data_IF_704715493247
#
_entry.id   IF_704715493247
#
_cell.length_a   1.000
_cell.length_b   1.000
_cell.length_c   1.000
_cell.angle_alpha   90.00
_cell.angle_beta   90.00
_cell.angle_gamma   90.00
#
_symmetry.space_group_name_H-M   'P 1'
#
loop_
_entity.id
_entity.type
_entity.pdbx_description
1 polymer ?
#
# COMPACT_ATOMS: atom_id res chain seq x y z
N UNK A 1 -66.13 38.99 4.47
CA UNK A 1 -66.07 37.49 4.54
C UNK A 1 -64.33 37.29 4.36
N UNK A 2 -63.49 36.69 5.26
CA UNK A 2 -62.08 36.56 4.72
C UNK A 2 -61.98 34.96 4.71
N UNK A 3 -61.50 34.50 3.63
CA UNK A 3 -60.92 32.80 3.60
C UNK A 3 -59.69 32.77 4.55
N UNK A 4 -59.34 31.64 5.07
CA UNK A 4 -58.05 31.37 6.17
C UNK A 4 -56.75 30.46 4.98
N UNK A 5 -55.38 31.57 5.15
CA UNK A 5 -54.56 30.49 4.09
C UNK A 5 -54.31 28.88 4.38
N UNK A 6 -54.30 28.14 3.34
CA UNK A 6 -53.41 27.56 3.68
C UNK A 6 -52.19 26.96 4.32
N UNK A 7 -51.77 26.24 5.16
CA UNK A 7 -50.99 25.51 6.25
C UNK A 7 -49.94 25.48 4.81
N UNK A 8 -48.42 25.45 5.16
CA UNK A 8 -47.41 24.57 4.65
C UNK A 8 -47.00 23.06 4.93
N UNK A 9 -47.89 22.32 5.46
CA UNK A 9 -46.99 21.32 5.96
C UNK A 9 -46.86 20.23 5.32
N UNK A 10 -47.49 20.35 4.09
CA UNK A 10 -47.52 19.23 2.94
C UNK A 10 -46.50 19.30 2.29
N UNK A 11 -46.11 20.42 1.93
CA UNK A 11 -44.66 20.12 1.12
C UNK A 11 -43.38 19.88 1.92
N UNK A 12 -43.24 19.59 3.42
CA UNK A 12 -42.29 19.27 3.98
C UNK A 12 -42.02 17.71 3.96
N UNK A 13 -43.73 17.34 4.16
CA UNK A 13 -43.45 15.68 4.59
C UNK A 13 -42.95 14.98 3.24
N UNK A 14 -43.85 15.70 1.89
CA UNK A 14 -43.49 14.81 0.49
C UNK A 14 -41.83 14.79 0.28
N UNK A 15 -41.42 16.23 0.45
CA UNK A 15 -39.61 16.34 0.53
C UNK A 15 -38.91 15.24 1.21
N UNK A 16 -39.33 15.20 2.35
CA UNK A 16 -38.37 14.10 3.11
C UNK A 16 -38.62 12.88 2.96
N UNK A 17 -40.02 12.36 2.18
CA UNK A 17 -39.43 10.93 1.93
C UNK A 17 -39.44 10.76 0.51
N UNK A 18 -39.35 11.70 0.05
CA UNK A 18 -38.21 11.53 -1.39
C UNK A 18 -36.86 11.15 -1.13
N UNK A 19 -36.39 12.43 -0.47
CA UNK A 19 -34.63 12.29 -0.30
C UNK A 19 -34.61 11.08 0.98
N UNK A 20 -35.48 10.95 1.14
CA UNK A 20 -35.58 9.39 2.27
C UNK A 20 -35.71 8.05 0.96
N UNK A 21 -36.28 8.09 0.59
CA UNK A 21 -36.39 7.03 -0.64
C UNK A 21 -35.71 7.08 -1.81
N UNK A 22 -34.71 8.33 -2.06
CA UNK A 22 -33.46 8.32 -3.25
C UNK A 22 -32.20 7.99 -2.48
N UNK A 23 -32.06 8.45 -1.00
CA UNK A 23 -30.92 7.87 0.07
C UNK A 23 -31.21 6.12 -0.51
N UNK A 24 -32.46 5.39 0.49
CA UNK A 24 -32.67 4.24 0.27
C UNK A 24 -32.40 3.19 -0.93
N UNK A 25 -32.80 3.87 -2.19
CA UNK A 25 -32.66 3.56 -3.52
C UNK A 25 -31.03 3.45 -3.63
N UNK A 26 -30.42 4.41 -3.37
CA UNK A 26 -29.14 4.80 -3.67
C UNK A 26 -28.20 3.77 -2.84
N UNK A 27 -28.41 3.81 -1.44
CA UNK A 27 -27.53 2.62 -0.39
C UNK A 27 -28.13 1.34 -0.94
N UNK A 28 -29.35 0.74 -1.41
CA UNK A 28 -29.75 -0.36 -1.62
C UNK A 28 -28.74 -1.00 -3.29
N UNK A 29 -28.71 0.07 -4.45
CA UNK A 29 -27.79 0.23 -5.73
C UNK A 29 -26.51 -0.14 -5.68
N UNK A 30 -26.05 0.43 -4.73
CA UNK A 30 -24.43 0.71 -3.66
C UNK A 30 -24.14 -0.68 -3.65
N UNK A 31 -25.40 -0.98 -2.77
CA UNK A 31 -24.67 -2.71 -2.10
C UNK A 31 -25.39 -3.75 -3.16
N UNK A 32 -26.05 -3.47 -3.97
CA UNK A 32 -26.53 -4.51 -5.39
C UNK A 32 -25.59 -4.52 -6.37
N UNK A 33 -24.83 -3.31 -6.26
CA UNK A 33 -23.61 -3.21 -7.15
C UNK A 33 -22.45 -3.76 -6.30
N UNK A 34 -22.24 -3.35 -5.03
CA UNK A 34 -21.10 -4.11 -4.54
C UNK A 34 -21.20 -5.98 -4.01
N UNK A 35 -22.29 -6.30 -3.93
CA UNK A 35 -22.97 -7.72 -3.62
C UNK A 35 -22.24 -8.27 -5.34
N UNK A 36 -22.42 -7.71 -6.23
CA UNK A 36 -22.70 -8.40 -7.65
C UNK A 36 -20.95 -7.87 -8.43
N UNK A 37 -20.03 -7.04 -7.35
CA UNK A 37 -18.73 -6.58 -7.51
C UNK A 37 -18.15 -7.82 -6.50
N UNK A 38 -18.51 -8.43 -5.18
CA UNK A 38 -17.87 -9.11 -4.88
C UNK A 38 -17.95 -10.84 -5.10
N UNK A 39 -19.38 -10.77 -5.71
CA UNK A 39 -19.66 -12.18 -6.48
C UNK A 39 -18.68 -12.17 -7.75
N UNK A 40 -18.45 -11.42 -8.68
CA UNK A 40 -17.65 -11.62 -9.58
C UNK A 40 -16.42 -11.91 -9.32
N UNK A 41 -15.59 -10.86 -7.85
CA UNK A 41 -14.35 -11.55 -8.15
C UNK A 41 -14.02 -12.58 -7.14
N UNK A 42 -14.85 -12.95 -6.56
CA UNK A 42 -14.97 -14.44 -5.99
C UNK A 42 -15.30 -15.48 -6.64
N UNK A 43 -16.22 -15.50 -8.46
CA UNK A 43 -16.29 -16.60 -8.97
C UNK A 43 -15.35 -16.13 -9.74
N UNK A 44 -13.71 -15.34 -10.16
CA UNK A 44 -12.76 -15.52 -10.59
C UNK A 44 -11.95 -16.47 -9.95
N UNK A 45 -12.01 -16.24 -8.89
CA UNK A 45 -11.06 -16.90 -7.49
C UNK A 45 -11.59 -18.10 -7.18
N UNK A 46 -12.91 -18.76 -7.45
CA UNK A 46 -13.09 -19.81 -7.07
C UNK A 46 -12.96 -20.95 -8.54
N UNK A 47 -12.55 -20.77 -9.44
CA UNK A 47 -12.65 -21.49 -10.40
C UNK A 47 -11.30 -22.09 -11.04
N UNK A 48 -9.78 -21.97 -9.99
CA UNK A 48 -8.78 -22.95 -9.98
C UNK A 48 -8.68 -24.17 -9.43
N UNK A 49 -8.41 -25.22 -9.93
CA UNK A 49 -7.45 -26.44 -9.75
C UNK A 49 -5.85 -25.65 -8.92
N UNK A 50 -6.28 -26.83 -7.79
CA UNK A 50 -4.80 -26.62 -6.86
C UNK A 50 -3.83 -26.21 -7.81
N UNK A 51 -3.03 -24.81 -7.58
CA UNK A 51 -1.93 -24.41 -8.54
C UNK A 51 -0.46 -25.36 -7.98
N UNK A 52 0.45 -25.74 -8.86
CA UNK A 52 1.45 -26.11 -8.33
C UNK A 52 2.11 -24.96 -8.18
N UNK A 53 2.92 -24.97 -7.28
CA UNK A 53 3.69 -24.12 -6.58
C UNK A 53 4.57 -23.02 -7.54
N UNK A 54 3.83 -21.56 -7.70
CA UNK A 54 4.42 -20.89 -8.88
C UNK A 54 5.89 -20.83 -8.41
N UNK A 55 6.55 -21.20 -9.71
CA UNK A 55 7.93 -20.92 -10.32
C UNK A 55 8.31 -19.85 -10.99
N UNK A 56 8.32 -18.78 -9.73
CA UNK A 56 8.81 -17.16 -9.70
C UNK A 56 8.65 -17.10 -11.71
N UNK A 57 7.77 -16.01 -11.64
CA UNK A 57 8.04 -15.28 -13.39
C UNK A 57 9.56 -14.70 -13.88
N UNK A 58 10.28 -15.48 -14.34
CA UNK A 58 11.33 -14.67 -14.57
C UNK A 58 11.39 -13.28 -14.69
N UNK A 59 12.23 -12.74 -13.74
CA UNK A 59 12.27 -10.93 -13.57
C UNK A 59 12.61 -10.13 -14.59
N UNK A 60 11.71 -9.63 -15.18
CA UNK A 60 11.41 -8.36 -15.98
C UNK A 60 11.62 -7.43 -15.91
N UNK A 61 12.15 -6.21 -16.61
CA UNK A 61 11.99 -5.14 -16.98
C UNK A 61 10.51 -4.82 -17.41
N UNK A 62 9.53 -4.15 -16.46
CA UNK A 62 8.02 -3.11 -16.38
C UNK A 62 8.11 -2.53 -18.31
N UNK A 63 7.26 -2.98 -18.98
CA UNK A 63 7.21 -2.31 -20.35
C UNK A 63 6.76 -1.02 -20.80
N UNK A 64 5.72 -0.59 -19.31
CA UNK A 64 5.20 0.53 -19.12
C UNK A 64 5.32 1.44 -17.89
N UNK A 65 4.65 2.81 -17.53
CA UNK A 65 4.19 2.97 -16.23
C UNK A 65 3.40 2.60 -15.11
N UNK A 66 2.60 1.65 -16.23
CA UNK A 66 1.03 1.27 -15.06
C UNK A 66 0.86 1.40 -13.88
N UNK A 67 2.00 0.74 -13.31
CA UNK A 67 2.10 0.99 -11.80
C UNK A 67 3.21 1.86 -11.29
N UNK A 68 3.46 2.91 -10.46
CA UNK A 68 4.34 3.40 -10.50
C UNK A 68 3.89 3.50 -8.35
N UNK A 69 5.15 3.91 -7.99
CA UNK A 69 5.66 3.96 -6.37
C UNK A 69 5.85 5.18 -6.16
N UNK A 70 5.12 6.01 -4.98
CA UNK A 70 5.58 7.18 -4.27
C UNK A 70 6.20 6.98 -3.24
N UNK A 71 7.12 6.95 -3.06
CA UNK A 71 8.57 6.90 -1.75
C UNK A 71 8.57 8.05 -0.88
N UNK A 72 8.00 8.33 0.06
CA UNK A 72 8.71 9.36 0.71
C UNK A 72 9.49 8.85 1.26
N UNK A 73 10.83 9.72 1.45
CA UNK A 73 12.23 9.23 2.05
C UNK A 73 13.09 9.65 2.48
N UNK A 74 13.97 9.42 3.77
CA UNK A 74 14.49 10.13 4.46
C UNK A 74 16.11 8.89 4.86
N UNK A 75 16.85 9.39 4.79
CA UNK A 75 18.30 8.78 5.71
C UNK A 75 18.54 7.48 5.00
N UNK A 76 18.05 6.76 4.26
CA UNK A 76 17.84 5.50 3.90
C UNK A 76 18.33 5.05 2.65
N UNK A 77 19.54 5.51 1.88
CA UNK A 77 19.91 5.24 0.87
C UNK A 77 20.58 3.82 0.51
N UNK A 78 20.90 2.86 1.85
CA UNK A 78 20.95 2.00 1.74
C UNK A 78 19.86 0.81 1.69
N UNK A 79 18.93 1.28 1.88
CA UNK A 79 17.85 0.44 1.72
C UNK A 79 17.26 0.00 0.36
N UNK A 80 17.46 1.37 -0.54
CA UNK A 80 16.76 1.23 -1.47
C UNK A 80 17.35 0.53 -2.96
N UNK A 81 18.44 -0.12 -3.13
CA UNK A 81 18.63 -0.95 -4.08
C UNK A 81 18.27 -2.48 -3.98
N UNK A 82 18.18 -2.72 -2.70
CA UNK A 82 16.88 -3.96 -3.28
C UNK A 82 15.66 -3.70 -2.84
N UNK A 83 14.76 -2.49 -2.76
CA UNK A 83 13.96 -2.43 -2.83
C UNK A 83 13.40 -1.83 -4.36
N UNK A 84 14.13 -1.14 -4.82
CA UNK A 84 14.26 -0.50 -6.05
C UNK A 84 14.20 -2.26 -7.04
N UNK A 85 15.39 -3.15 -7.18
CA UNK A 85 15.35 -4.07 -7.50
C UNK A 85 13.83 -5.13 -7.66
N UNK A 86 13.17 -5.38 -6.20
CA UNK A 86 12.46 -6.19 -6.27
C UNK A 86 11.15 -5.77 -6.80
N UNK A 87 10.99 -4.58 -6.58
CA UNK A 87 9.62 -3.78 -7.39
C UNK A 87 9.57 -3.33 -8.70
N UNK A 88 10.85 -2.93 -9.28
CA UNK A 88 10.99 -2.86 -10.83
C UNK A 88 10.91 -4.16 -11.13
N UNK A 89 11.51 -5.43 -11.31
CA UNK A 89 11.85 -6.60 -11.71
C UNK A 89 10.90 -7.84 -11.28
N UNK A 90 10.39 -7.69 -10.00
CA UNK A 90 9.85 -8.91 -9.70
C UNK A 90 7.85 -8.30 -9.54
N UNK A 91 8.24 -7.36 -9.22
CA UNK A 91 6.41 -6.58 -9.06
C UNK A 91 6.24 -5.52 -10.19
N UNK A 92 6.97 -5.58 -11.32
CA UNK A 92 6.88 -4.93 -12.26
C UNK A 92 6.35 -3.62 -12.28
N UNK A 93 6.80 -2.65 -11.48
CA UNK A 93 6.39 -0.89 -10.80
C UNK A 93 7.62 -0.46 -12.28
N UNK A 94 7.09 0.32 -13.13
CA UNK A 94 7.58 1.02 -14.29
C UNK A 94 8.00 2.25 -13.74
N UNK A 95 7.75 2.80 -12.20
CA UNK A 95 8.26 4.49 -12.52
C UNK A 95 8.35 4.67 -10.76
N UNK A 96 9.05 5.26 -10.21
CA UNK A 96 9.21 5.17 -8.76
C UNK A 96 9.22 6.94 -8.47
N UNK A 97 8.59 7.57 -7.94
CA UNK A 97 8.22 8.82 -7.28
C UNK A 97 9.39 9.05 -6.62
N UNK A 98 10.54 9.51 -6.18
CA UNK A 98 11.06 9.23 -4.98
C UNK A 98 11.43 10.87 -4.26
N UNK A 99 10.70 10.68 -3.58
CA UNK A 99 10.49 11.98 -2.24
C UNK A 99 11.10 12.10 -1.27
N UNK A 100 12.49 12.92 -1.44
CA UNK A 100 13.65 13.16 -0.54
C UNK A 100 12.90 13.63 0.37
N UNK A 101 13.40 13.48 1.32
CA UNK A 101 12.86 14.82 2.78
C UNK A 101 14.41 15.01 3.63
N UNK A 102 14.97 15.49 2.84
CA UNK A 102 16.35 16.24 2.77
C UNK A 102 17.80 15.33 3.31
N UNK A 103 17.35 13.79 2.64
CA UNK A 103 18.87 13.20 2.51
C UNK A 103 20.20 13.83 2.51
N UNK A 104 21.11 13.58 3.38
CA UNK A 104 22.50 14.08 3.32
C UNK A 104 23.53 13.13 2.81
N UNK A 105 23.57 12.84 1.57
CA UNK A 105 23.50 13.52 0.55
C UNK A 105 22.65 13.22 -0.31
N UNK A 106 22.27 13.74 -1.14
CA UNK A 106 20.41 13.86 -1.98
C UNK A 106 20.80 12.37 -2.78
N UNK A 107 19.50 11.83 -2.69
CA UNK A 107 19.11 10.27 -3.15
C UNK A 107 19.63 10.46 -4.82
N UNK A 108 19.56 11.99 -5.37
CA UNK A 108 19.54 12.20 -6.65
C UNK A 108 21.07 11.97 -7.07
N UNK A 109 22.21 12.05 -6.01
CA UNK A 109 23.77 11.53 -6.16
C UNK A 109 24.16 10.16 -6.52
N UNK A 110 22.74 9.17 -6.27
CA UNK A 110 23.54 7.55 -5.82
C UNK A 110 23.53 7.43 -7.15
N UNK A 111 24.63 6.56 -7.62
CA UNK A 111 25.20 5.93 -9.19
C UNK A 111 24.23 5.05 -9.76
N UNK A 112 24.29 4.89 -10.96
CA UNK A 112 23.27 4.04 -11.88
C UNK A 112 23.80 2.53 -11.28
N UNK A 113 24.99 2.33 -10.69
CA UNK A 113 24.73 1.05 -10.21
C UNK A 113 24.11 0.96 -8.67
N UNK A 114 24.50 1.82 -7.95
CA UNK A 114 23.42 1.96 -6.77
C UNK A 114 22.33 1.33 -6.98
N UNK A 115 21.80 2.59 -8.00
CA UNK A 115 20.25 2.24 -8.07
C UNK A 115 19.09 0.95 -8.75
N UNK A 116 20.67 -0.38 -9.20
CA UNK A 116 19.92 -1.69 -9.90
C UNK A 116 19.41 -1.34 -10.27
N UNK A 117 18.41 -0.39 -11.19
CA UNK A 117 17.37 -0.46 -12.06
C UNK A 117 17.86 0.87 -12.84
N UNK A 118 17.25 1.30 -14.04
CA UNK A 118 17.64 1.90 -14.73
C UNK A 118 16.92 3.62 -14.12
N UNK A 119 17.98 4.28 -14.39
CA UNK A 119 17.83 5.81 -13.47
C UNK A 119 16.44 6.73 -14.37
N UNK A 120 15.78 6.47 -15.80
CA UNK A 120 14.95 6.10 -16.37
C UNK A 120 13.56 6.33 -15.96
N UNK A 121 13.54 5.28 -14.88
CA UNK A 121 12.49 4.47 -13.90
C UNK A 121 11.93 5.24 -12.62
N UNK A 122 13.58 6.57 -12.35
CA UNK A 122 12.93 7.25 -10.83
C UNK A 122 12.79 8.42 -11.39
N UNK A 123 11.98 9.03 -10.93
CA UNK A 123 11.72 10.72 -11.03
C UNK A 123 12.07 11.17 -9.44
N UNK A 124 12.98 11.96 -9.24
CA UNK A 124 14.00 12.57 -7.96
C UNK A 124 13.27 13.57 -7.58
N UNK A 125 12.50 14.15 -6.57
CA UNK A 125 11.92 15.20 -6.22
C UNK A 125 12.73 15.47 -4.91
N UNK A 126 13.77 16.87 -4.72
CA UNK A 126 14.55 16.43 -2.86
C UNK A 126 13.74 17.79 -2.45
N UNK A 127 13.46 17.65 -0.94
CA UNK A 127 12.62 18.66 -0.39
C UNK A 127 14.03 19.03 0.69
N UNK A 128 14.29 20.31 0.68
CA UNK A 128 15.88 20.68 2.05
C UNK A 128 14.78 20.54 3.19
N UNK A 129 15.36 20.32 4.22
CA UNK A 129 15.51 20.20 5.46
C UNK A 129 15.13 21.34 6.00
N UNK A 130 15.02 22.62 5.51
CA UNK A 130 13.85 23.56 6.11
C UNK A 130 13.08 23.92 5.75
N UNK A 131 12.72 23.25 4.63
CA UNK A 131 11.36 22.70 4.37
C UNK A 131 10.22 21.53 4.91
N UNK A 132 10.93 20.91 5.92
CA UNK A 132 9.91 20.17 6.50
C UNK A 132 9.22 20.41 7.09
N UNK A 133 7.71 19.92 6.95
CA UNK A 133 6.86 20.10 7.62
C UNK A 133 5.88 19.64 8.89
N UNK A 134 4.77 19.43 9.03
CA UNK A 134 4.19 18.33 9.79
C UNK A 134 3.57 17.87 9.44
N UNK A 135 3.53 16.47 8.94
CA UNK A 135 2.40 15.80 8.28
C UNK A 135 3.56 15.48 6.82
N UNK A 136 4.47 16.04 6.97
CA UNK A 136 5.53 15.92 5.56
C UNK A 136 5.15 14.89 4.41
N UNK A 137 5.11 13.62 4.77
CA UNK A 137 4.30 12.27 4.43
C UNK A 137 2.92 12.61 3.32
N UNK A 138 2.16 13.55 3.90
CA UNK A 138 0.78 14.07 3.48
C UNK A 138 1.15 14.79 2.19
N UNK A 139 2.29 15.84 1.95
CA UNK A 139 2.44 16.71 1.46
C UNK A 139 3.64 15.95 0.26
N UNK A 140 4.00 15.22 0.44
CA UNK A 140 4.41 14.26 -0.78
C UNK A 140 3.63 13.17 -1.16
N UNK A 141 2.80 12.86 -0.88
CA UNK A 141 1.91 11.86 -1.03
C UNK A 141 1.18 12.76 -2.42
N UNK A 142 0.44 14.11 -2.09
CA UNK A 142 -0.31 14.88 -2.75
C UNK A 142 0.99 15.06 -3.58
N UNK A 143 2.11 15.42 -3.83
CA UNK A 143 2.94 16.17 -5.17
C UNK A 143 3.18 14.46 -5.97
N UNK A 144 3.16 13.29 -5.36
CA UNK A 144 3.47 12.54 -6.19
C UNK A 144 2.49 12.22 -7.06
N UNK A 145 1.00 11.88 -6.78
CA UNK A 145 0.26 12.48 -7.78
C UNK A 145 -0.21 13.55 -8.28
N UNK A 146 0.32 14.78 -7.82
CA UNK A 146 0.57 16.05 -9.09
C UNK A 146 1.62 15.97 -10.61
N UNK A 147 2.45 15.01 -10.07
CA UNK A 147 3.65 14.79 -10.78
C UNK A 147 2.91 13.73 -11.75
N UNK A 148 2.46 12.77 -11.55
CA UNK A 148 2.14 11.25 -12.33
C UNK A 148 0.95 12.05 -13.44
N UNK A 149 -0.05 13.06 -12.46
CA UNK A 149 -1.06 13.58 -13.13
C UNK A 149 -0.89 14.62 -14.65
N UNK A 150 0.51 15.04 -14.04
CA UNK A 150 1.05 15.95 -15.07
C UNK A 150 2.22 16.06 -16.15
N UNK A 151 2.37 14.04 -16.18
CA UNK A 151 3.42 13.80 -16.72
C UNK A 151 2.67 13.89 -18.27
N UNK A 152 3.02 13.96 -19.39
CA UNK A 152 2.63 13.39 -20.40
C UNK A 152 3.46 12.16 -21.14
N UNK A 153 4.39 11.85 -20.10
CA UNK A 153 5.23 10.50 -20.64
C UNK A 153 5.02 9.55 -19.62
N UNK A 154 4.51 9.78 -18.19
CA UNK A 154 4.09 8.83 -17.62
C UNK A 154 2.72 8.16 -17.33
N UNK A 155 2.34 7.38 -17.86
CA UNK A 155 1.09 6.92 -17.84
C UNK A 155 0.80 5.95 -16.97
N UNK A 156 0.53 6.57 -15.53
CA UNK A 156 0.23 5.70 -14.22
C UNK A 156 -1.04 5.40 -13.90
N UNK A 157 -1.62 4.14 -14.20
CA UNK A 157 -2.96 4.15 -13.50
C UNK A 157 -3.17 3.49 -11.89
N UNK A 158 -2.17 3.31 -11.58
CA UNK A 158 -1.66 2.54 -10.28
C UNK A 158 -0.79 3.32 -9.46
N UNK A 159 -1.02 3.32 -8.32
CA UNK A 159 0.32 4.23 -7.31
C UNK A 159 0.26 3.57 -6.06
N UNK A 160 1.00 3.03 -5.74
CA UNK A 160 1.63 2.22 -4.44
C UNK A 160 1.59 3.41 -3.50
N UNK A 161 1.74 3.59 -2.42
CA UNK A 161 2.08 4.32 -1.36
C UNK A 161 2.21 3.67 0.08
N UNK A 162 3.55 3.71 -0.82
CA UNK A 162 4.35 2.48 0.56
C UNK A 162 5.94 2.90 0.83
N UNK A 163 6.55 2.46 1.98
CA UNK A 163 7.57 2.77 2.69
C UNK A 163 8.97 1.92 2.19
N UNK A 164 10.06 2.76 2.35
CA UNK A 164 11.32 1.67 2.19
C UNK A 164 11.37 0.87 2.15
N UNK A 165 10.80 0.10 3.38
CA UNK A 165 10.94 -1.18 4.57
C UNK A 165 10.02 -2.00 4.20
N UNK A 166 8.55 -1.86 3.09
CA UNK A 166 7.76 -1.98 2.31
C UNK A 166 7.71 -2.71 1.13
N UNK A 167 7.94 -4.30 1.18
CA UNK A 167 8.08 -5.07 0.18
C UNK A 167 6.35 -6.04 -0.11
N UNK A 168 6.04 -5.15 -1.69
CA UNK A 168 4.49 -5.72 -2.03
C UNK A 168 4.95 -7.01 -2.82
N UNK A 169 4.20 -7.97 -2.86
CA UNK A 169 4.23 -9.25 -2.94
C UNK A 169 2.43 -9.67 -3.70
N UNK A 170 2.95 -10.62 -4.18
CA UNK A 170 2.17 -11.61 -5.16
C UNK A 170 2.17 -12.67 -4.97
N UNK A 171 1.94 -13.53 -4.31
CA UNK A 171 1.89 -14.94 -3.72
C UNK A 171 1.02 -15.67 -4.78
N UNK A 172 -0.29 -15.59 -4.60
CA UNK A 172 -0.54 -16.13 -5.95
C UNK A 172 -0.30 -16.69 -7.65
N UNK A 173 -1.32 -17.12 -8.24
CA UNK A 173 -0.59 -17.46 -9.26
C UNK A 173 -0.37 -16.01 -10.59
N UNK A 174 -1.28 -15.10 -10.07
CA UNK A 174 -1.26 -13.81 -11.02
C UNK A 174 -0.01 -12.73 -10.21
N UNK A 175 0.63 -12.07 -11.22
CA UNK A 175 1.23 -10.48 -10.93
C UNK A 175 0.34 -9.47 -10.57
N UNK A 176 1.42 -8.99 -9.89
CA UNK A 176 0.71 -7.78 -9.37
C UNK A 176 -0.35 -6.81 -10.24
N UNK A 177 0.53 -6.79 -12.01
CA UNK A 177 -0.30 -6.23 -12.87
C UNK A 177 -2.06 -6.58 -12.98
N UNK A 178 -1.73 -7.91 -13.37
CA UNK A 178 -2.88 -8.75 -13.40
C UNK A 178 -4.13 -8.54 -12.33
N UNK A 179 -3.64 -8.34 -11.09
CA UNK A 179 -4.26 -8.69 -9.70
C UNK A 179 -4.94 -7.11 -10.00
N UNK A 180 -4.21 -6.00 -10.49
CA UNK A 180 -4.88 -4.53 -10.58
C UNK A 180 -5.75 -4.67 -11.46
N UNK A 181 -5.28 -4.88 -12.51
CA UNK A 181 -6.33 -4.94 -14.22
C UNK A 181 -7.58 -5.22 -13.33
N UNK A 182 -8.15 -7.02 -13.05
CA UNK A 182 -8.66 -7.46 -12.19
C UNK A 182 -9.71 -6.08 -11.52
N UNK A 183 -9.11 -5.78 -10.75
CA UNK A 183 -9.60 -4.77 -9.95
C UNK A 183 -10.26 -3.25 -11.03
N UNK A 184 -9.41 -2.99 -12.12
CA UNK A 184 -9.54 -1.97 -13.04
C UNK A 184 -10.82 -1.87 -13.63
N UNK A 185 -11.31 -3.57 -14.33
CA UNK A 185 -12.50 -3.60 -14.91
C UNK A 185 -13.55 -3.21 -14.13
N UNK A 186 -13.37 -3.04 -12.73
CA UNK A 186 -14.82 -2.78 -11.84
C UNK A 186 -14.38 -1.33 -11.41
N UNK A 187 -15.24 0.07 -12.06
CA UNK A 187 -15.18 1.32 -11.97
C UNK A 187 -15.20 2.37 -10.57
N UNK A 188 -16.08 1.01 -9.81
CA UNK A 188 -16.21 1.83 -8.50
C UNK A 188 -15.03 1.91 -7.52
N UNK A 189 -14.03 0.50 -7.93
CA UNK A 189 -12.78 0.32 -7.10
C UNK A 189 -11.35 1.60 -7.22
N UNK A 190 -11.53 1.98 -6.38
CA UNK A 190 -10.60 3.51 -6.62
C UNK A 190 -9.46 3.31 -5.99
N UNK A 191 -9.03 1.96 -5.25
CA UNK A 191 -7.75 1.33 -4.31
C UNK A 191 -7.60 0.29 -4.11
N UNK A 192 -6.76 -0.84 -3.30
CA UNK A 192 -6.42 -1.68 -3.26
C UNK A 192 -5.72 -1.47 -1.64
N UNK A 193 -6.12 -1.82 -0.48
CA UNK A 193 -5.55 -1.94 0.87
C UNK A 193 -4.92 -3.47 0.85
N UNK A 194 -3.76 -3.36 1.18
CA UNK A 194 -2.83 -4.62 1.21
C UNK A 194 -2.40 -4.79 2.95
N UNK A 195 -2.42 -6.40 3.22
CA UNK A 195 -2.43 -6.25 4.68
C UNK A 195 -1.05 -6.32 5.05
N UNK A 196 -0.39 -5.60 5.76
CA UNK A 196 1.27 -5.81 6.79
C UNK A 196 1.39 -7.59 6.69
N UNK A 197 2.64 -7.64 6.00
CA UNK A 197 3.27 -9.05 7.10
C UNK A 197 4.34 -8.68 7.41
N UNK A 198 4.27 -8.40 9.11
CA UNK A 198 5.30 -7.67 9.97
C UNK A 198 6.45 -9.32 10.28
N UNK A 199 8.09 -8.80 9.81
CA UNK A 199 8.79 -9.31 9.98
C UNK A 199 9.28 -8.77 11.51
N UNK A 200 10.14 -9.82 12.52
CA UNK A 200 11.05 -9.84 13.18
C UNK A 200 12.33 -9.49 12.74
N UNK A 201 13.32 -8.78 14.03
CA UNK A 201 14.53 -8.65 13.55
C UNK A 201 15.44 -10.23 13.48
N UNK A 202 14.61 -11.28 13.18
CA UNK A 202 15.20 -12.89 13.03
C UNK A 202 16.90 -12.48 14.38
N UNK A 203 16.53 -11.83 15.26
CA UNK A 203 17.90 -11.86 16.18
C UNK A 203 19.07 -10.94 15.38
N UNK A 204 19.03 -10.55 14.19
CA UNK A 204 19.84 -10.01 14.27
C UNK A 204 20.52 -8.06 14.60
N UNK A 205 22.01 -8.20 14.80
CA UNK A 205 22.08 -7.15 15.93
C UNK A 205 22.64 -6.00 15.07
N UNK A 206 23.31 -6.76 13.79
CA UNK A 206 23.87 -5.98 12.58
C UNK A 206 23.07 -5.64 11.58
N UNK A 207 23.37 -4.81 10.38
CA UNK A 207 22.93 -4.93 9.05
C UNK A 207 23.59 -5.80 8.54
N UNK A 208 22.13 -6.44 7.12
CA UNK A 208 22.30 -7.82 7.19
C UNK A 208 22.26 -7.14 5.44
N UNK A 209 23.74 -8.31 4.52
CA UNK A 209 23.31 -8.11 3.33
C UNK A 209 22.02 -7.61 2.39
N UNK A 210 21.21 -8.80 2.86
CA UNK A 210 20.25 -8.61 2.10
C UNK A 210 18.41 -9.03 3.11
N UNK A 211 17.94 -8.26 3.18
CA UNK A 211 16.53 -8.08 3.78
C UNK A 211 16.06 -9.47 3.32
N UNK A 212 15.89 -9.63 2.20
CA UNK A 212 14.76 -10.98 1.79
C UNK A 212 15.47 -12.04 2.76
N UNK A 213 16.59 -12.41 2.82
CA UNK A 213 17.54 -13.80 2.77
C UNK A 213 17.33 -13.95 4.48
N UNK A 214 17.80 -12.63 5.15
CA UNK A 214 18.26 -12.43 6.85
C UNK A 214 16.92 -12.11 7.66
N UNK A 215 15.71 -11.54 6.85
CA UNK A 215 14.48 -11.39 7.74
C UNK A 215 13.73 -12.56 7.20
N UNK A 216 13.28 -13.68 7.86
CA UNK A 216 12.39 -14.87 7.65
C UNK A 216 11.59 -15.38 8.74
N UNK A 217 11.51 -14.49 9.74
CA UNK A 217 10.22 -14.53 11.18
C UNK A 217 9.57 -13.51 11.11
N UNK A 218 8.43 -13.57 11.04
CA UNK A 218 6.93 -12.41 11.38
C UNK A 218 6.38 -12.58 13.02
N UNK A 219 5.80 -11.67 13.19
CA UNK A 219 4.91 -11.66 14.43
C UNK A 219 3.60 -12.49 13.80
N UNK A 220 3.31 -13.28 14.79
CA UNK A 220 1.98 -13.81 14.48
C UNK A 220 0.99 -13.13 14.41
N UNK A 221 -0.35 -13.43 13.37
CA UNK A 221 -1.27 -12.98 13.00
C UNK A 221 -2.42 -13.19 14.22
N UNK A 222 -2.43 -13.59 15.49
CA UNK A 222 -3.38 -13.59 16.06
C UNK A 222 -5.09 -14.08 15.37
N UNK A 223 -4.47 -15.35 14.88
CA UNK A 223 -5.47 -16.29 13.88
C UNK A 223 -6.42 -16.88 14.44
N UNK A 224 -6.20 -17.23 15.59
CA UNK A 224 -7.44 -17.01 16.96
C UNK A 224 -8.73 -15.97 16.84
N UNK A 225 -8.45 -15.09 16.37
CA UNK A 225 -9.31 -13.81 16.74
C UNK A 225 -9.65 -12.82 15.54
N UNK A 226 -9.34 -13.68 14.36
CA UNK A 226 -8.65 -13.41 12.76
C UNK A 226 -7.71 -12.04 12.79
N UNK A 227 -6.88 -12.31 13.40
CA UNK A 227 -5.91 -10.80 13.31
C UNK A 227 -6.75 -9.71 13.98
N UNK A 228 -7.56 -9.44 14.89
CA UNK A 228 -8.17 -7.97 15.56
C UNK A 228 -6.70 -7.71 16.05
N UNK A 229 -6.38 -8.56 16.94
CA UNK A 229 -5.48 -8.04 18.06
C UNK A 229 -3.53 -7.41 17.35
N UNK A 230 -3.72 -8.37 15.96
CA UNK A 230 -2.68 -8.21 15.48
C UNK A 230 -1.85 -6.62 15.29
N UNK A 231 -0.83 -6.08 14.97
CA UNK A 231 -0.29 -5.10 14.39
C UNK A 231 -0.44 -5.19 12.53
N UNK A 232 -0.45 -6.48 11.98
CA UNK A 232 -0.69 -7.08 10.92
C UNK A 232 -2.07 -6.91 10.08
N UNK A 233 -2.92 -6.06 11.00
CA UNK A 233 -3.97 -5.80 10.42
C UNK A 233 -4.05 -4.16 10.03
N UNK A 234 -3.21 -3.94 10.17
CA UNK A 234 -3.00 -2.59 8.79
C UNK A 234 -2.54 -2.77 7.71
N UNK A 235 -3.22 -1.82 6.56
CA UNK A 235 -2.99 -1.78 5.56
C UNK A 235 -1.90 -1.00 5.01
N UNK A 236 -1.36 -0.69 3.82
CA UNK A 236 -0.90 0.60 2.75
C UNK A 236 -1.83 0.07 1.70
N UNK A 237 -2.04 1.14 0.77
CA UNK A 237 -2.64 1.12 -0.06
C UNK A 237 -2.53 1.46 -1.68
N UNK A 238 -2.77 0.96 -2.52
CA UNK A 238 -2.52 0.95 -3.82
C UNK A 238 -3.47 1.70 -4.34
N UNK A 239 -3.46 2.55 -4.97
CA UNK A 239 -4.44 3.63 -5.47
C UNK A 239 -4.69 4.41 -6.63
N UNK A 240 -5.79 4.10 -7.51
CA UNK A 240 -6.10 4.37 -9.06
C UNK A 240 -5.96 6.06 -9.06
N UNK A 241 -4.86 6.49 -9.65
CA UNK A 241 -4.55 8.20 -9.98
C UNK A 241 -5.48 8.72 -10.00
N UNK A 242 -6.71 8.06 -10.60
CA UNK A 242 -7.55 8.74 -11.43
C UNK A 242 -8.39 9.64 -10.54
N UNK A 243 -8.60 8.42 -9.18
CA UNK A 243 -9.43 8.42 -8.26
C UNK A 243 -9.21 9.08 -6.70
N UNK A 244 -7.96 9.42 -7.13
CA UNK A 244 -7.11 10.20 -5.61
C UNK A 244 -7.80 11.33 -5.07
N UNK A 245 -8.18 11.44 -4.24
CA UNK A 245 -8.58 12.94 -3.55
C UNK A 245 -7.69 13.45 -2.54
N UNK A 246 -7.21 13.14 -1.31
CA UNK A 246 -6.08 13.23 -0.60
C UNK A 246 -5.55 12.08 0.39
N UNK A 247 -4.83 11.95 1.25
CA UNK A 247 -4.40 11.03 2.17
C UNK A 247 -5.37 11.25 3.42
N UNK A 248 -6.19 10.00 3.67
CA UNK A 248 -6.72 10.25 5.19
C UNK A 248 -5.60 10.25 6.28
N UNK A 249 -4.70 8.99 6.66
CA UNK A 249 -3.62 8.84 7.12
C UNK A 249 -2.45 8.21 6.02
N UNK A 250 -1.21 7.64 6.62
CA UNK A 250 0.27 7.15 5.73
C UNK A 250 -0.66 5.92 4.47
N UNK A 251 -1.81 4.92 5.17
CA UNK A 251 -2.35 3.83 4.93
C UNK A 251 -3.29 3.81 4.06
N UNK A 252 -4.38 4.97 4.13
CA UNK A 252 -5.48 4.74 3.94
C UNK A 252 -6.07 6.60 3.35
N UNK A 253 -6.72 6.67 2.04
CA UNK A 253 -6.90 7.54 1.57
C UNK A 253 -8.36 7.70 0.99
N UNK A 254 -8.57 8.88 0.78
CA UNK A 254 -9.75 9.39 0.34
C UNK A 254 -10.28 9.73 -0.88
N UNK A 255 -10.81 9.00 -1.58
CA UNK A 255 -11.28 8.66 -3.05
C UNK A 255 -12.45 9.72 -3.73
N UNK A 256 -12.69 10.41 -4.50
CA UNK A 256 -13.36 10.57 -5.06
C UNK A 256 -14.95 9.99 -4.91
N UNK A 257 -15.87 10.73 -5.36
CA UNK A 257 -17.40 10.34 -5.23
C UNK A 257 -17.04 8.85 -6.15
N UNK A 258 -18.37 7.85 -5.08
CA UNK A 258 -18.80 6.51 -5.87
C UNK A 258 -17.56 5.65 -5.92
N UNK A 259 -16.10 6.15 -5.30
CA UNK A 259 -15.14 4.89 -5.33
C UNK A 259 -14.72 4.83 -3.78
N UNK A 260 -14.50 3.06 -3.77
CA UNK A 260 -14.37 2.87 -2.86
C UNK A 260 -12.94 2.09 -2.68
N UNK A 261 -12.14 1.58 -1.58
CA UNK A 261 -11.01 1.31 -1.58
C UNK A 261 -11.31 -0.58 -1.02
N UNK A 262 -10.86 -1.41 -1.34
CA UNK A 262 -11.24 -2.74 -1.26
C UNK A 262 -9.92 -3.47 -0.60
N UNK A 263 -9.78 -4.91 0.03
CA UNK A 263 -9.45 -5.87 -0.03
C UNK A 263 -8.99 -6.26 -1.10
N UNK A 264 -7.92 -7.72 -0.33
CA UNK A 264 -7.84 -8.61 -1.77
C UNK A 264 -8.51 -9.59 -2.80
N UNK A 265 -9.92 -9.32 -1.63
CA UNK A 265 -11.48 -10.11 -1.94
C UNK A 265 -12.34 -9.51 -2.32
N UNK A 266 -12.02 -8.06 -2.76
CA UNK A 266 -13.02 -7.48 -3.04
C UNK A 266 -13.89 -6.92 -1.72
N UNK A 267 -14.16 -7.12 -0.46
CA UNK A 267 -14.06 -6.63 1.06
C UNK A 267 -13.69 -4.89 0.77
N UNK A 268 -14.95 -4.41 1.22
CA UNK A 268 -14.69 -2.73 1.32
C UNK A 268 -13.96 -2.52 2.52
N UNK A 269 -13.08 -2.02 2.20
CA UNK A 269 -12.07 -1.15 2.95
C UNK A 269 -12.42 0.17 3.65
N UNK A 270 -12.68 0.47 4.69
CA UNK A 270 -13.06 1.94 5.80
C UNK A 270 -11.51 2.94 6.18
N UNK A 271 -10.96 1.70 6.20
CA UNK A 271 -9.46 2.60 7.54
C UNK A 271 -8.47 1.99 7.20
N UNK A 272 -7.44 2.58 7.72
CA UNK A 272 -5.70 2.00 7.54
C UNK A 272 -5.76 0.37 8.41
N UNK A 273 -6.91 -0.32 8.75
CA UNK A 273 -7.39 -1.64 9.26
C UNK A 273 -7.91 -2.04 8.88
N UNK A 274 -7.59 -3.36 8.66
CA UNK A 274 -8.51 -4.79 8.03
C UNK A 274 -8.34 -5.88 8.38
N UNK A 275 -9.41 -6.76 9.09
CA UNK A 275 -8.78 -8.23 9.48
C UNK A 275 -10.63 -8.10 9.16
N UNK A 276 -10.76 -9.44 8.74
CA UNK A 276 -9.97 -10.75 8.52
C UNK A 276 -8.74 -10.45 8.10
N UNK A 277 -7.42 -10.51 8.79
CA UNK A 277 -6.12 -10.49 7.97
C UNK A 277 -6.23 -11.67 6.80
N UNK A 278 -6.01 -11.17 5.70
CA UNK A 278 -6.06 -12.09 3.93
C UNK A 278 -4.34 -11.49 3.74
N UNK A 279 -4.05 -12.63 2.97
CA UNK A 279 -2.57 -12.50 2.15
C UNK A 279 -2.58 -13.36 0.80
N UNK A 280 -3.25 -13.85 0.53
CA UNK A 280 -2.84 -15.04 -0.56
C UNK A 280 -2.74 -14.50 -2.16
N UNK A 281 -3.36 -13.31 -2.24
CA UNK A 281 -2.82 -12.66 -3.64
C UNK A 281 -2.14 -11.40 -3.54
N UNK A 282 -2.06 -10.61 -2.54
CA UNK A 282 -1.30 -9.65 -2.50
C UNK A 282 -0.89 -9.40 -0.72
N UNK A 283 0.86 -9.39 -0.91
CA UNK A 283 0.74 -9.62 1.12
C UNK A 283 1.53 -8.10 0.96
N UNK A 284 1.89 -7.34 1.95
CA UNK A 284 2.73 -6.21 1.95
C UNK A 284 3.83 -6.63 3.31
N UNK A 285 5.11 -7.26 2.90
CA UNK A 285 5.95 -7.68 4.08
C UNK A 285 6.88 -6.44 4.80
N UNK A 286 6.75 -6.32 5.73
CA UNK A 286 6.66 -5.29 6.18
C UNK A 286 8.21 -5.21 7.15
N UNK A 287 9.53 -5.01 6.84
CA UNK A 287 10.55 -4.93 8.05
C UNK A 287 10.80 -3.61 8.51
N UNK A 288 9.62 -3.61 9.34
CA UNK A 288 9.49 -2.55 10.11
C UNK A 288 11.09 -2.25 10.90
N UNK A 289 11.42 -3.36 11.53
CA UNK A 289 12.35 -2.80 12.69
C UNK A 289 13.99 -3.50 12.11
N UNK A 290 13.71 -4.16 11.02
CA UNK A 290 15.02 -5.18 10.46
C UNK A 290 16.42 -5.45 11.64
N UNK A 291 17.72 -5.62 11.74
CA UNK A 291 18.29 -5.61 12.47
C UNK A 291 18.33 -4.35 13.56
N UNK A 292 18.85 -4.84 14.72
CA UNK A 292 19.09 -3.52 15.92
C UNK A 292 19.95 -2.22 15.59
N UNK A 293 20.81 -2.81 14.78
CA UNK A 293 21.59 -1.24 14.31
C UNK A 293 20.66 -0.68 13.77
N UNK A 294 20.00 -0.94 12.69
CA UNK A 294 19.15 -0.39 11.72
C UNK A 294 17.76 0.22 12.53
N UNK A 295 17.15 -0.32 13.23
CA UNK A 295 16.24 0.23 14.45
C UNK A 295 16.72 1.46 15.22
N UNK A 296 17.89 1.35 15.47
CA UNK A 296 18.46 2.56 16.49
C UNK A 296 18.98 4.07 15.21
N UNK A 297 19.21 3.33 14.11
CA UNK A 297 19.64 4.36 12.69
C UNK A 297 17.92 4.67 12.68
N UNK A 298 16.96 3.77 12.53
CA UNK A 298 15.29 4.27 12.40
C UNK A 298 14.89 5.45 13.59
N UNK A 299 15.09 4.55 14.72
CA UNK A 299 14.79 6.24 15.71
C UNK A 299 15.55 7.57 15.74
N UNK A 300 16.66 7.63 15.38
CA UNK A 300 17.56 8.68 15.17
C UNK A 300 16.62 9.61 14.27
N UNK A 301 16.32 8.95 13.02
CA UNK A 301 15.95 9.55 11.73
C UNK A 301 14.76 10.26 12.09
N UNK A 302 14.01 9.71 12.90
CA UNK A 302 12.19 9.65 13.04
C UNK A 302 11.25 9.36 11.81
N UNK A 303 10.04 10.10 11.79
CA UNK A 303 9.00 9.67 10.76
C UNK A 303 9.13 10.89 10.20
N UNK A 304 8.39 11.25 8.80
CA UNK A 304 7.39 12.13 7.80
C UNK A 304 5.94 12.72 8.32
N UNK A 305 5.96 11.89 9.57
CA UNK A 305 4.35 12.32 10.19
C UNK A 305 4.73 12.56 11.66
N UNK A 306 5.84 13.21 11.97
CA UNK A 306 6.72 14.25 12.90
C UNK A 306 6.02 13.10 14.31
N UNK A 307 6.21 11.21 14.27
CA UNK A 307 6.36 10.52 15.38
C UNK A 307 7.92 10.40 15.59
N UNK A 308 8.21 9.46 16.81
CA UNK A 308 9.19 8.51 17.42
C UNK A 308 9.29 7.33 17.56
N UNK A 309 9.71 6.58 16.64
CA UNK A 309 9.45 5.04 17.18
C UNK A 309 10.43 4.84 18.29
N UNK A 310 9.97 4.46 19.30
CA UNK A 310 11.17 3.97 20.06
C UNK A 310 11.25 2.39 20.69
N UNK A 311 12.13 2.07 21.26
CA UNK A 311 12.14 0.92 21.98
C UNK A 311 11.07 -0.07 22.46
N UNK A 312 9.93 0.83 22.65
CA UNK A 312 8.54 0.30 23.00
C UNK A 312 7.93 -0.44 21.66
N UNK A 313 8.24 -0.11 20.39
CA UNK A 313 8.62 -0.84 19.63
C UNK A 313 8.96 -1.55 19.19
N UNK A 314 10.01 -1.83 19.12
CA UNK A 314 11.64 -2.95 19.19
C UNK A 314 10.68 -4.45 20.02
N UNK A 315 10.40 -3.78 21.55
CA UNK A 315 10.07 -4.71 22.18
C UNK A 315 8.31 -5.23 21.99
N UNK A 316 7.39 -4.57 21.10
CA UNK A 316 6.95 -5.13 21.09
C UNK A 316 6.81 -6.62 19.63
N UNK A 317 7.22 -5.92 18.53
CA UNK A 317 7.58 -6.75 17.37
C UNK A 317 8.53 -7.74 18.04
N UNK A 318 9.77 -7.86 18.93
CA UNK A 318 10.67 -8.66 19.19
C UNK A 318 10.49 -9.81 20.26
N UNK A 319 10.05 -8.96 21.28
CA UNK A 319 9.73 -9.52 22.26
C UNK A 319 8.79 -10.17 22.78
N UNK A 320 7.33 -9.53 22.50
CA UNK A 320 6.33 -9.51 23.71
C UNK A 320 5.15 -10.14 22.24
N UNK A 321 5.03 -10.15 20.66
CA UNK A 321 4.94 -10.67 20.19
C UNK A 321 5.23 -12.18 19.89
N UNK A 322 4.53 -13.10 19.44
CA UNK A 322 4.85 -15.05 19.58
C UNK A 322 5.49 -14.66 17.89
N UNK A 323 6.24 -15.30 17.44
CA UNK A 323 6.83 -15.53 16.00
C UNK A 323 6.74 -16.47 15.87
N UNK A 324 6.70 -16.58 14.28
CA UNK A 324 6.44 -17.77 12.86
C UNK A 324 7.29 -17.78 12.00
N UNK A 325 7.84 -18.89 11.45
CA UNK A 325 8.52 -18.40 10.18
C UNK A 325 7.79 -17.94 8.86
N UNK A 326 8.55 -17.24 8.44
CA UNK A 326 7.76 -16.23 7.44
C UNK A 326 8.74 -16.36 6.51
N UNK A 327 8.96 -17.36 5.64
CA UNK A 327 9.84 -17.98 4.39
C UNK A 327 9.39 -17.43 2.78
N UNK A 328 8.12 -17.03 3.08
CA UNK A 328 7.35 -16.63 1.63
C UNK A 328 8.84 -15.75 0.24
N UNK A 329 9.41 -14.98 1.03
CA UNK A 329 9.69 -13.43 0.24
C UNK A 329 11.13 -14.39 -0.28
N UNK A 330 11.38 -15.79 0.05
CA UNK A 330 13.11 -16.32 -0.13
C UNK A 330 12.74 -16.39 -1.72
N UNK A 331 11.57 -17.05 -2.29
CA UNK A 331 11.55 -17.24 -3.87
C UNK A 331 12.09 -15.69 -4.61
N UNK A 332 11.89 -14.81 -3.78
CA UNK A 332 12.70 -13.74 -4.37
C UNK A 332 13.81 -13.55 -4.56
N UNK A 333 14.77 -14.35 -3.40
CA UNK A 333 16.04 -14.14 -2.80
C UNK A 333 16.96 -14.10 -4.06
N UNK A 334 18.33 -13.38 -4.54
CA UNK A 334 18.93 -13.00 -5.70
C UNK A 334 20.04 -14.69 -5.76
N UNK A 335 19.99 -15.23 -4.32
CA UNK A 335 20.88 -16.23 -4.13
C UNK A 335 20.80 -17.31 -4.16
N UNK A 336 19.07 -17.77 -5.11
CA UNK A 336 18.39 -18.92 -5.04
C UNK A 336 18.24 -18.86 -6.31
N UNK A 337 18.92 -18.13 -7.33
CA UNK A 337 19.08 -17.95 -8.75
C UNK A 337 20.53 -18.80 -9.33
N UNK A 338 21.47 -19.39 -8.63
CA UNK A 338 23.12 -20.21 -8.90
C UNK A 338 22.69 -21.94 -9.01
#
# INVERSE_FOLDING_TARGET
>A
MRYPPLRPLVFMAMAGTLIMSVMVYHRDNLAAGYDNVVSTVKTTAANNNIPLPFTGNTPQAPVDNYISVCLAIKDQRNDLPQFLNHHYYNMGVGKFFLMDDGTTPPLSQMTDEELTIPRSAIEFHYYKPEKHERWMQYTLYNHCVQFARNSTTTNTTWMAFIDADEFIDAPGPQTLREILEDYERVEAIGAVGLNWRLHTSNGHLTRQPSIIDAFTECIYDDDEHQGEGSNNRHIKSIVRVKTYHQPHDPHYFYLTENHITVGENGDQVNSALRWPITRNRLALHHYAIKSKEEFEEKMQRGSAMSNKKGWDTWELYEEKNPHVPCTEMLRWSPTQKK
#
